data_IF_860729517900
#
_entry.id   IF_860729517900
#
_cell.length_a   1.000
_cell.length_b   1.000
_cell.length_c   1.000
_cell.angle_alpha   90.00
_cell.angle_beta   90.00
_cell.angle_gamma   90.00
#
_symmetry.space_group_name_H-M   'P 1'
#
loop_
_entity.id
_entity.type
_entity.pdbx_description
1 polymer ?
#
# COMPACT_ATOMS: atom_id res chain seq x y z
N UNK A 1 3.21 24.51 -43.96
CA UNK A 1 3.32 23.36 -42.96
C UNK A 1 4.13 23.45 -41.30
N UNK A 2 2.97 22.65 -40.81
CA UNK A 2 2.88 23.24 -39.09
C UNK A 2 3.28 21.87 -38.29
N UNK A 3 3.50 22.41 -37.26
CA UNK A 3 3.55 21.13 -36.21
C UNK A 3 2.59 20.89 -35.67
N UNK A 4 2.39 19.53 -34.93
CA UNK A 4 1.63 19.24 -33.98
C UNK A 4 2.09 19.66 -32.53
N UNK A 5 1.24 20.11 -31.41
CA UNK A 5 2.04 20.36 -29.80
C UNK A 5 2.45 19.67 -29.35
N UNK A 6 1.91 18.87 -29.51
CA UNK A 6 3.20 17.51 -28.82
C UNK A 6 4.16 16.81 -28.79
N UNK A 7 3.85 16.39 -30.09
CA UNK A 7 5.31 15.34 -30.88
C UNK A 7 6.19 15.82 -32.25
N UNK A 8 5.68 17.52 -32.54
CA UNK A 8 6.04 18.28 -33.33
C UNK A 8 6.19 17.26 -34.70
N UNK A 9 5.47 17.07 -34.72
CA UNK A 9 5.27 16.18 -36.01
C UNK A 9 4.40 17.44 -37.07
N UNK A 10 4.90 16.40 -38.33
CA UNK A 10 4.42 17.47 -39.68
C UNK A 10 2.78 17.54 -40.08
N UNK A 11 2.33 19.03 -39.85
CA UNK A 11 1.04 18.51 -40.80
C UNK A 11 1.06 19.48 -41.67
N UNK A 12 0.89 18.60 -42.84
CA UNK A 12 0.61 19.47 -44.35
C UNK A 12 -0.80 20.21 -44.38
N UNK A 13 -0.85 21.08 -45.08
CA UNK A 13 -1.59 21.81 -46.18
C UNK A 13 -1.63 21.33 -46.97
N UNK A 14 -3.01 21.36 -48.00
CA UNK A 14 -2.80 21.23 -49.45
C UNK A 14 -1.82 21.61 -50.60
N UNK A 15 -1.42 22.85 -49.76
CA UNK A 15 -0.39 23.62 -50.94
C UNK A 15 1.27 23.08 -50.36
N UNK A 16 1.34 22.31 -49.50
CA UNK A 16 2.67 21.95 -49.31
C UNK A 16 3.07 20.91 -50.07
N UNK A 17 4.23 20.69 -50.52
CA UNK A 17 5.27 19.76 -51.30
C UNK A 17 5.36 18.72 -50.00
N UNK A 18 4.99 17.83 -50.27
CA UNK A 18 5.78 16.36 -49.26
C UNK A 18 7.16 16.27 -49.72
N UNK A 19 8.08 16.40 -49.19
CA UNK A 19 9.73 15.82 -49.22
C UNK A 19 9.83 14.53 -48.30
N UNK A 20 10.86 14.02 -49.23
CA UNK A 20 11.39 12.27 -48.00
C UNK A 20 11.63 12.67 -47.13
N UNK A 21 12.68 13.94 -46.88
CA UNK A 21 13.12 14.35 -46.04
C UNK A 21 12.12 14.51 -44.74
N UNK A 22 10.95 15.50 -44.92
CA UNK A 22 10.27 15.89 -44.08
C UNK A 22 9.25 14.57 -43.49
N UNK A 23 9.46 13.38 -44.45
CA UNK A 23 8.96 12.10 -44.04
C UNK A 23 10.14 11.34 -43.11
N UNK A 24 10.94 11.75 -43.23
CA UNK A 24 12.28 10.74 -42.55
C UNK A 24 12.31 11.22 -41.20
N UNK A 25 11.98 12.58 -41.65
CA UNK A 25 12.21 13.09 -39.70
C UNK A 25 11.20 13.10 -38.98
N UNK A 26 9.84 13.17 -39.58
CA UNK A 26 8.46 12.80 -39.13
C UNK A 26 9.15 11.03 -38.28
N UNK A 27 9.34 10.50 -39.01
CA UNK A 27 9.12 8.76 -38.63
C UNK A 27 10.45 8.66 -37.56
N UNK A 28 11.73 9.50 -37.59
CA UNK A 28 12.94 9.28 -36.53
C UNK A 28 12.39 9.94 -35.25
N UNK A 29 11.18 11.26 -34.83
CA UNK A 29 10.99 11.95 -34.43
C UNK A 29 9.87 10.97 -33.28
N UNK A 30 9.36 10.21 -34.16
CA UNK A 30 7.97 9.35 -33.87
C UNK A 30 9.06 8.84 -32.68
N UNK A 31 9.74 7.35 -33.33
CA UNK A 31 10.46 6.14 -33.20
C UNK A 31 11.29 6.78 -31.96
N UNK A 32 11.65 8.54 -31.84
CA UNK A 32 12.67 8.56 -30.23
C UNK A 32 11.51 8.77 -29.50
N UNK A 33 9.94 9.37 -29.79
CA UNK A 33 9.46 9.50 -28.91
C UNK A 33 8.78 8.41 -28.18
N UNK A 34 8.83 7.07 -29.34
CA UNK A 34 8.11 6.17 -28.69
C UNK A 34 9.41 5.22 -27.67
N UNK A 35 10.55 5.36 -28.52
CA UNK A 35 11.48 4.55 -27.24
C UNK A 35 12.07 5.23 -26.19
N UNK A 36 11.02 6.49 -26.06
CA UNK A 36 11.51 7.31 -24.58
C UNK A 36 10.61 6.76 -23.82
N UNK A 37 9.06 6.53 -24.62
CA UNK A 37 7.59 6.08 -23.67
C UNK A 37 8.35 4.81 -23.26
N UNK A 38 8.70 3.89 -23.51
CA UNK A 38 8.85 2.46 -23.49
C UNK A 38 9.87 2.43 -22.61
N UNK A 39 11.14 3.16 -22.20
CA UNK A 39 12.08 3.02 -21.52
C UNK A 39 11.45 4.09 -20.18
N UNK A 40 10.86 4.90 -20.45
CA UNK A 40 9.55 5.48 -18.67
C UNK A 40 9.01 4.52 -18.70
N UNK A 41 8.33 3.71 -18.77
CA UNK A 41 7.40 2.24 -18.83
C UNK A 41 8.17 1.76 -18.29
N UNK A 42 9.16 1.08 -18.94
CA UNK A 42 10.08 0.12 -17.92
C UNK A 42 10.87 0.31 -16.41
N UNK A 43 10.94 1.77 -16.64
CA UNK A 43 11.72 2.72 -15.14
C UNK A 43 10.57 2.69 -14.82
N UNK A 44 9.27 2.85 -14.72
CA UNK A 44 8.35 2.91 -13.97
C UNK A 44 7.85 1.26 -13.18
N UNK A 45 7.89 0.45 -14.03
CA UNK A 45 7.62 -0.83 -13.56
C UNK A 45 8.68 -1.49 -12.67
N UNK A 46 10.41 -1.15 -12.97
CA UNK A 46 10.91 -1.35 -12.16
C UNK A 46 10.56 -0.62 -10.67
N UNK A 47 10.42 0.35 -10.58
CA UNK A 47 10.48 1.36 -9.37
C UNK A 47 9.19 0.72 -8.70
N UNK A 48 8.29 0.05 -9.03
CA UNK A 48 7.16 -0.31 -8.70
C UNK A 48 7.38 -1.85 -8.03
N UNK A 49 8.07 -2.27 -8.65
CA UNK A 49 8.50 -3.38 -8.30
C UNK A 49 9.64 -3.37 -6.82
N UNK A 50 10.21 -2.37 -6.64
CA UNK A 50 11.14 -2.27 -5.49
C UNK A 50 10.27 -1.39 -3.94
N UNK A 51 8.98 -1.16 -4.81
CA UNK A 51 7.99 -0.55 -3.50
C UNK A 51 7.60 -1.86 -1.97
N UNK A 52 8.00 -2.97 -2.89
CA UNK A 52 7.68 -4.19 -2.25
C UNK A 52 6.24 -4.53 -2.27
N UNK A 53 5.89 -5.57 -1.75
CA UNK A 53 4.00 -6.46 -2.33
C UNK A 53 3.23 -6.92 -1.04
N UNK A 54 3.70 -4.82 -0.65
CA UNK A 54 3.07 -5.13 0.71
C UNK A 54 1.49 -4.07 0.54
N UNK A 55 0.14 -4.52 1.27
CA UNK A 55 -1.34 -3.40 1.13
C UNK A 55 -0.89 -2.44 2.35
N UNK A 56 -1.58 -1.55 2.48
CA UNK A 56 -2.14 -1.33 3.74
C UNK A 56 -3.36 -1.22 4.05
N UNK A 57 -3.99 -1.80 5.12
CA UNK A 57 -5.73 -1.73 5.63
C UNK A 57 -5.87 -0.60 6.88
N UNK A 58 -6.19 -0.05 6.55
CA UNK A 58 -6.31 1.14 7.90
C UNK A 58 -8.36 0.27 8.49
N UNK A 59 -8.74 0.20 9.65
CA UNK A 59 -9.24 -0.39 9.77
C UNK A 59 -9.73 0.63 11.47
N UNK A 60 -11.24 1.33 11.76
CA UNK A 60 -10.84 2.26 12.69
C UNK A 60 -12.70 1.27 13.35
N UNK A 61 -12.10 1.14 15.00
CA UNK A 61 -13.29 -0.17 15.20
C UNK A 61 -13.63 0.15 17.11
N UNK A 62 -14.70 -0.13 17.40
CA UNK A 62 -15.19 -0.20 18.62
C UNK A 62 -14.80 -1.54 19.63
N UNK A 63 -14.19 -0.96 21.14
CA UNK A 63 -13.58 -2.96 21.15
C UNK A 63 -15.26 -3.27 22.00
N UNK A 64 -14.92 -4.99 21.98
CA UNK A 64 -16.24 -5.31 22.61
C UNK A 64 -16.54 -5.39 23.47
N UNK A 65 -15.58 -5.54 24.51
CA UNK A 65 -14.98 -6.04 26.03
C UNK A 65 -15.22 -7.45 26.27
N UNK A 66 -14.83 -8.29 25.05
CA UNK A 66 -14.03 -9.72 25.15
C UNK A 66 -12.71 -10.16 25.44
N UNK A 67 -12.53 -10.67 26.01
CA UNK A 67 -10.98 -11.21 25.83
C UNK A 67 -10.53 -11.76 24.75
N UNK A 68 -11.12 -11.76 23.83
CA UNK A 68 -10.24 -12.29 22.90
C UNK A 68 -10.89 -10.83 21.51
N UNK A 69 -9.91 -10.91 20.59
CA UNK A 69 -10.51 -10.23 19.78
C UNK A 69 -9.58 -10.75 18.25
N UNK A 70 -10.53 -10.63 17.46
CA UNK A 70 -10.09 -11.01 16.22
C UNK A 70 -10.08 -10.40 14.66
N UNK A 71 -9.72 -9.94 13.86
CA UNK A 71 -9.96 -9.81 12.32
C UNK A 71 -9.37 -10.49 11.60
N UNK A 72 -10.40 -10.35 10.19
CA UNK A 72 -9.88 -11.02 8.84
C UNK A 72 -9.75 -9.75 8.13
N UNK A 73 -8.69 -10.15 7.00
CA UNK A 73 -8.24 -8.96 6.09
C UNK A 73 -8.43 -8.97 4.89
N UNK A 74 -8.35 -8.47 4.23
CA UNK A 74 -8.40 -8.84 2.26
C UNK A 74 -6.91 -9.71 2.08
N UNK A 75 -6.00 -9.39 2.48
CA UNK A 75 -4.44 -10.32 2.16
C UNK A 75 -4.16 -11.23 3.26
N UNK A 76 -3.22 -11.65 3.78
CA UNK A 76 -2.20 -12.52 5.14
C UNK A 76 -1.79 -11.04 5.31
N UNK A 77 -2.16 -10.63 6.91
CA UNK A 77 -1.25 -10.50 7.78
C UNK A 77 -0.24 -10.64 8.14
N UNK A 78 1.00 -9.31 7.74
CA UNK A 78 2.66 -9.20 7.82
C UNK A 78 2.97 -8.66 9.17
N UNK A 79 2.27 -7.37 9.48
CA UNK A 79 1.77 -7.05 10.84
C UNK A 79 0.72 -6.47 11.26
N UNK A 80 0.71 -6.06 12.65
CA UNK A 80 -0.59 -5.29 13.14
C UNK A 80 -0.55 -4.10 14.04
N UNK A 81 -0.56 -2.97 13.51
CA UNK A 81 -0.53 -2.08 14.77
C UNK A 81 -1.94 -1.48 15.39
N UNK A 82 -2.25 -1.40 16.64
CA UNK A 82 -3.57 -0.68 16.88
C UNK A 82 -3.13 0.19 18.23
N UNK A 83 -4.19 1.40 18.18
CA UNK A 83 -3.80 2.68 18.57
C UNK A 83 -5.08 3.05 19.06
N UNK A 84 -5.32 3.49 20.62
CA UNK A 84 -6.95 4.16 20.92
C UNK A 84 -6.57 4.27 23.19
N UNK A 85 -7.38 4.74 23.55
CA UNK A 85 -7.36 4.74 25.19
C UNK A 85 -6.27 4.93 25.75
N UNK A 86 -4.84 5.60 24.83
CA UNK A 86 -3.63 5.99 25.26
C UNK A 86 -2.71 4.56 25.33
N UNK A 87 -3.27 3.58 24.50
CA UNK A 87 -2.81 2.23 24.55
C UNK A 87 -1.91 2.23 22.99
N UNK A 88 -1.04 2.02 22.88
CA UNK A 88 -0.23 0.77 21.59
C UNK A 88 -0.17 -0.75 22.09
N UNK A 89 -0.64 -1.34 20.34
CA UNK A 89 -0.53 -2.65 20.75
C UNK A 89 0.78 -2.95 19.32
N UNK A 90 1.30 -4.10 19.23
CA UNK A 90 2.10 -4.54 18.09
C UNK A 90 2.50 -6.06 17.86
N UNK A 91 2.20 -6.63 16.89
CA UNK A 91 2.35 -7.56 16.41
C UNK A 91 2.90 -8.04 15.14
N UNK A 92 4.08 -8.84 14.72
CA UNK A 92 4.47 -9.16 13.90
C UNK A 92 3.85 -10.83 13.82
N UNK A 93 3.53 -11.08 12.10
CA UNK A 93 3.17 -12.39 12.16
C UNK A 93 4.40 -13.56 12.18
N UNK A 94 3.73 -14.44 12.75
CA UNK A 94 5.15 -15.42 13.40
C UNK A 94 5.41 -15.64 15.04
N UNK A 95 4.80 -14.25 15.51
CA UNK A 95 5.39 -14.03 16.79
C UNK A 95 3.69 -14.85 17.40
N UNK A 96 3.99 -15.58 18.51
CA UNK A 96 2.98 -15.91 18.97
C UNK A 96 2.52 -15.06 20.45
N UNK A 97 2.87 -14.09 20.73
CA UNK A 97 3.45 -12.81 21.37
C UNK A 97 3.36 -11.21 21.01
N UNK A 98 2.80 -10.66 21.14
CA UNK A 98 2.75 -8.85 21.49
C UNK A 98 2.99 -8.56 22.41
N UNK A 99 3.62 -7.02 22.12
CA UNK A 99 4.13 -6.08 23.15
C UNK A 99 2.62 -5.31 22.64
N UNK A 100 1.85 -4.71 24.12
CA UNK A 100 1.04 -3.74 24.20
C UNK A 100 1.88 -2.50 25.25
N UNK A 101 1.55 -1.09 24.98
CA UNK A 101 2.05 -0.26 25.94
C UNK A 101 0.98 0.70 26.08
N UNK A 102 0.69 0.76 27.49
CA UNK A 102 -0.13 2.35 27.63
C UNK A 102 0.99 3.55 28.34
N UNK A 103 0.85 4.61 27.88
CA UNK A 103 1.40 5.60 28.39
C UNK A 103 2.26 5.80 29.90
N UNK A 104 3.18 5.72 29.48
CA UNK A 104 4.51 6.38 30.64
C UNK A 104 5.16 5.13 30.62
N UNK A 105 4.49 3.96 31.50
CA UNK A 105 5.34 2.52 31.91
C UNK A 105 4.85 1.25 32.09
N UNK A 106 3.69 1.30 31.82
CA UNK A 106 2.29 -0.10 31.84
C UNK A 106 2.88 -0.57 30.47
N UNK A 107 3.40 -2.01 30.89
CA UNK A 107 3.46 -3.23 29.58
C UNK A 107 2.55 -4.14 29.52
N UNK A 108 2.29 -4.81 28.74
CA UNK A 108 1.40 -6.05 28.94
C UNK A 108 2.26 -7.15 27.44
N UNK A 109 1.99 -8.00 27.13
CA UNK A 109 1.99 -9.37 26.70
C UNK A 109 0.76 -9.83 25.91
N UNK A 110 0.57 -9.80 25.06
CA UNK A 110 -1.07 -10.48 24.52
C UNK A 110 -0.43 -11.61 23.54
N UNK A 111 -1.24 -12.73 23.80
CA UNK A 111 -0.75 -13.81 22.96
C UNK A 111 -1.50 -13.62 21.89
N UNK A 112 -0.81 -14.01 20.35
CA UNK A 112 -1.53 -14.02 19.33
C UNK A 112 -1.22 -15.14 18.29
N UNK A 113 -2.53 -15.27 17.68
CA UNK A 113 -2.66 -16.29 16.37
C UNK A 113 -3.12 -16.07 15.26
N UNK A 114 -2.21 -16.25 14.11
CA UNK A 114 -2.23 -15.81 12.97
C UNK A 114 -3.11 -17.25 12.12
N UNK A 115 -3.95 -17.19 11.72
CA UNK A 115 -4.27 -17.86 10.67
C UNK A 115 -4.84 -17.13 8.92
N UNK A 116 -4.34 -17.90 8.24
CA UNK A 116 -4.22 -17.05 6.81
C UNK A 116 -4.44 -15.65 6.84
N UNK A 117 -5.68 -15.45 6.42
CA UNK A 117 -6.24 -14.16 6.34
C UNK A 117 -6.33 -13.42 8.00
N UNK A 118 -6.55 -14.17 8.69
CA UNK A 118 -7.01 -13.70 10.49
C UNK A 118 -6.10 -13.60 10.92
N UNK A 119 -6.39 -12.91 12.10
CA UNK A 119 -5.23 -12.45 13.33
C UNK A 119 -6.40 -12.41 14.73
N UNK A 120 -6.44 -13.10 15.60
CA UNK A 120 -6.89 -12.98 17.01
C UNK A 120 -5.67 -12.66 17.86
N UNK A 121 -5.67 -11.98 18.94
CA UNK A 121 -5.29 -11.72 19.99
C UNK A 121 -5.83 -11.71 21.28
N UNK A 122 -5.33 -12.30 22.54
CA UNK A 122 -6.05 -12.18 23.81
C UNK A 122 -5.28 -11.72 24.53
N UNK A 123 -5.79 -11.09 25.98
CA UNK A 123 -5.15 -10.83 27.37
C UNK A 123 -6.63 -10.87 28.57
N UNK A 124 -6.15 -10.69 29.46
CA UNK A 124 -7.24 -10.62 30.35
C UNK A 124 -7.44 -8.46 30.97
N UNK A 125 -6.06 -8.05 30.57
CA UNK A 125 -6.29 -6.43 30.34
C UNK A 125 -7.09 -5.83 29.19
N UNK A 126 -8.29 -5.92 28.98
CA UNK A 126 -8.62 -5.79 27.78
C UNK A 126 -8.56 -4.02 27.36
N UNK A 127 -7.79 -3.44 28.41
CA UNK A 127 -7.06 -2.14 28.00
C UNK A 127 -6.19 -2.49 26.31
N UNK A 128 -5.42 -3.09 27.62
CA UNK A 128 -4.14 -3.26 27.17
C UNK A 128 -4.20 -4.15 25.71
N UNK A 129 -5.15 -4.78 25.61
CA UNK A 129 -5.42 -5.65 24.43
C UNK A 129 -6.07 -4.89 23.47
N UNK A 130 -6.34 -3.44 23.40
CA UNK A 130 -6.82 -2.44 22.73
C UNK A 130 -8.68 -2.75 22.63
N UNK A 131 -9.11 -3.31 23.56
CA UNK A 131 -10.56 -4.39 22.89
C UNK A 131 -11.30 -3.96 24.36
N UNK A 132 -11.27 -2.84 25.26
CA UNK A 132 -12.20 -2.34 26.47
C UNK A 132 -13.10 -1.79 25.89
N UNK A 133 -14.07 -2.39 26.54
CA UNK A 133 -16.11 -1.65 26.05
C UNK A 133 -16.28 -0.32 25.41
N UNK A 134 -16.60 0.50 24.34
CA UNK A 134 -17.35 1.39 24.08
C UNK A 134 -16.28 2.24 23.79
N UNK A 135 -14.83 2.35 23.67
CA UNK A 135 -13.57 2.58 23.31
C UNK A 135 -13.23 2.13 21.87
N UNK A 136 -12.88 3.54 21.40
CA UNK A 136 -12.45 3.21 19.59
C UNK A 136 -11.06 3.13 19.44
N UNK A 137 -10.98 2.39 18.58
CA UNK A 137 -9.31 2.33 18.44
C UNK A 137 -8.97 2.58 16.86
N UNK A 138 -7.96 2.18 16.43
CA UNK A 138 -7.15 2.16 15.19
C UNK A 138 -6.85 1.32 14.98
N UNK A 139 -6.76 0.43 13.64
CA UNK A 139 -6.29 -0.67 13.49
C UNK A 139 -4.99 -0.22 12.49
N UNK A 140 -4.46 -0.69 11.99
CA UNK A 140 -3.50 -0.55 10.67
C UNK A 140 -2.67 -1.66 10.82
N UNK A 141 -2.83 -2.83 9.52
CA UNK A 141 -2.34 -3.54 9.16
C UNK A 141 -1.31 -3.37 7.68
N UNK A 142 0.02 -4.13 7.68
CA UNK A 142 0.73 -4.07 6.34
C UNK A 142 0.54 -5.78 6.40
N UNK A 143 -0.08 -6.05 4.93
CA UNK A 143 -0.39 -7.41 4.00
C UNK A 143 0.53 -7.76 3.28
N UNK A 144 0.01 -9.03 3.10
CA UNK A 144 1.10 -9.72 2.04
C UNK A 144 0.07 -9.26 0.55
N UNK A 145 0.65 -8.43 -0.78
CA UNK A 145 -0.29 -8.35 -1.60
C UNK A 145 0.12 -9.14 -2.51
N UNK A 146 0.45 -10.55 -2.31
CA UNK A 146 0.32 -11.61 -3.00
C UNK A 146 -0.13 -12.63 -2.63
N UNK A 147 -0.69 -12.78 -1.39
CA UNK A 147 -1.41 -13.98 -0.76
C UNK A 147 -2.85 -13.65 -0.01
#
# INVERSE_FOLDING_TARGET
MTKTTNYQLNQWAKSDRIQMEDFNDMTATLDAALKANADTAAAASAAVALCGNCAVQHITYTGTGSTVRQFTFAHKPLMLTVFGDNVYFFAVQGAEDATSRRGGSSAAICSVTWEGKSASWTNDDLTMMCNAANQTYQLIALLDAEN
#
